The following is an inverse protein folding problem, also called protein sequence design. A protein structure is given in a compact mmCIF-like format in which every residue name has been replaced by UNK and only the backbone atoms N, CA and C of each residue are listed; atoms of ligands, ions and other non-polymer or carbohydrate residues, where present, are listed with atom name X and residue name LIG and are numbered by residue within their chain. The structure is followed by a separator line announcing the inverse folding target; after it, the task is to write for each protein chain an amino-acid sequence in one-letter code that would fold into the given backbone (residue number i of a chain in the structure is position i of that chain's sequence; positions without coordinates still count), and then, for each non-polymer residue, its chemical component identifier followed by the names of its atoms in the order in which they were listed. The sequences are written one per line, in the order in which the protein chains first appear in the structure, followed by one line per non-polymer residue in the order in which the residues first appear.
data_IF_936447116203
#
_entry.id   IF_936447116203
#
_cell.length_a   1.000
_cell.length_b   1.000
_cell.length_c   1.000
_cell.angle_alpha   90.00
_cell.angle_beta   90.00
_cell.angle_gamma   90.00
#
_symmetry.space_group_name_H-M   'P 1'
#
loop_
_entity.id
_entity.type
_entity.pdbx_description
1 polymer ?
#
# COMPACT_ATOMS: atom_id res chain seq x y z
N UNK A 1 22.56 1.87 -9.32
CA UNK A 1 21.95 3.29 -8.18
C UNK A 1 22.47 2.33 -7.04
N UNK A 2 22.25 2.90 -5.66
CA UNK A 2 21.66 2.00 -4.38
C UNK A 2 20.30 1.46 -4.27
N UNK A 3 19.90 -0.06 -4.19
CA UNK A 3 19.41 -0.51 -4.46
C UNK A 3 17.89 -0.12 -3.79
N UNK A 4 18.39 0.55 -2.85
CA UNK A 4 16.94 0.94 -1.74
C UNK A 4 16.51 1.89 -2.78
N UNK A 5 17.16 3.27 -3.32
CA UNK A 5 16.65 4.03 -4.32
C UNK A 5 15.87 3.98 -5.07
N UNK A 6 15.77 2.29 -5.86
CA UNK A 6 15.26 1.40 -6.95
C UNK A 6 13.95 1.33 -6.15
N UNK A 7 13.72 0.89 -5.08
CA UNK A 7 12.60 0.60 -4.34
C UNK A 7 11.90 1.48 -4.06
N UNK A 8 12.39 2.86 -3.66
CA UNK A 8 11.38 3.56 -3.19
C UNK A 8 10.72 4.27 -4.95
N UNK A 9 11.83 4.74 -6.01
CA UNK A 9 11.19 4.49 -7.59
C UNK A 9 9.98 3.40 -7.99
N UNK A 10 10.14 2.14 -7.32
CA UNK A 10 9.05 1.39 -7.40
C UNK A 10 7.65 1.61 -6.34
N UNK A 11 7.64 2.13 -5.91
CA UNK A 11 6.89 2.85 -4.86
C UNK A 11 6.31 4.08 -5.35
N UNK A 12 6.81 5.20 -5.86
CA UNK A 12 6.33 6.25 -6.52
C UNK A 12 5.56 5.53 -7.52
N UNK A 13 6.21 5.10 -8.74
CA UNK A 13 5.53 4.43 -9.72
C UNK A 13 3.91 4.00 -9.21
N UNK A 14 4.24 3.23 -8.09
CA UNK A 14 3.22 2.49 -7.67
C UNK A 14 1.90 3.22 -7.43
N UNK A 15 2.09 4.33 -6.44
CA UNK A 15 1.39 5.20 -6.31
C UNK A 15 0.45 6.33 -6.79
N UNK A 16 1.32 6.23 -8.37
CA UNK A 16 0.92 7.42 -9.47
C UNK A 16 -0.18 6.22 -10.31
N UNK A 17 0.27 4.79 -10.33
CA UNK A 17 -0.75 4.16 -11.41
C UNK A 17 -2.34 3.82 -10.54
N UNK A 18 -2.00 3.51 -8.99
CA UNK A 18 -3.07 3.54 -7.95
C UNK A 18 -4.02 4.82 -7.64
N UNK A 19 -3.30 6.25 -8.03
CA UNK A 19 -3.81 7.32 -8.02
C UNK A 19 -5.17 7.19 -9.30
N UNK A 20 -3.87 7.49 -10.66
CA UNK A 20 -5.25 6.63 -12.18
C UNK A 20 -6.25 6.40 -11.82
N UNK A 21 -5.98 4.77 -11.20
CA UNK A 21 -6.86 3.46 -11.37
C UNK A 21 -7.90 4.37 -10.55
N UNK A 22 -7.56 4.53 -9.18
CA UNK A 22 -8.75 4.70 -7.97
C UNK A 22 -10.17 5.69 -8.64
N UNK A 23 -9.14 7.10 -9.78
CA UNK A 23 -10.23 7.75 -10.37
C UNK A 23 -10.80 7.22 -11.81
N UNK A 24 -11.03 5.80 -12.24
CA UNK A 24 -11.74 5.33 -12.74
C UNK A 24 -12.81 4.74 -12.43
N UNK A 25 -13.79 4.36 -13.03
CA UNK A 25 -14.62 3.33 -13.10
C UNK A 25 -14.64 1.99 -12.98
N UNK A 26 -13.20 1.74 -13.66
CA UNK A 26 -13.28 0.03 -13.09
C UNK A 26 -12.72 -0.36 -11.93
N UNK A 27 -12.58 0.02 -10.71
CA UNK A 27 -12.81 -0.60 -9.71
C UNK A 27 -13.61 -0.12 -8.48
N UNK A 28 -14.87 -0.22 -9.06
CA UNK A 28 -15.98 0.54 -8.14
C UNK A 28 -16.78 -0.51 -7.22
N UNK A 29 -16.29 -1.62 -7.08
CA UNK A 29 -16.15 -2.70 -6.42
C UNK A 29 -15.82 -4.16 -6.85
N UNK A 30 -14.51 -3.86 -5.14
CA UNK A 30 -13.99 -5.06 -4.78
C UNK A 30 -14.37 -5.70 -3.62
N UNK A 31 -14.99 -7.00 -3.12
CA UNK A 31 -15.39 -7.77 -2.47
C UNK A 31 -13.83 -8.78 -1.74
N UNK A 32 -13.48 -8.17 -0.37
CA UNK A 32 -12.33 -8.60 0.36
C UNK A 32 -13.03 -10.39 0.66
N UNK A 33 -13.98 -10.59 0.69
CA UNK A 33 -14.60 -11.17 1.78
C UNK A 33 -14.97 -10.83 3.24
N UNK A 34 -15.81 -11.66 3.65
CA UNK A 34 -15.83 -10.87 5.03
C UNK A 34 -14.79 -11.04 6.46
N UNK A 35 -14.34 -11.21 6.27
CA UNK A 35 -12.29 -11.50 6.77
C UNK A 35 -11.98 -10.12 6.47
N UNK A 36 -11.47 -9.80 5.29
CA UNK A 36 -11.27 -8.53 4.88
C UNK A 36 -12.13 -7.07 4.68
N UNK A 37 -13.49 -7.79 5.01
CA UNK A 37 -14.19 -6.32 4.96
C UNK A 37 -14.45 -5.79 6.47
N UNK A 38 -13.98 -6.51 7.38
CA UNK A 38 -14.01 -6.40 8.52
C UNK A 38 -12.66 -5.77 8.98
N UNK A 39 -11.56 -6.27 8.22
CA UNK A 39 -10.07 -5.18 8.07
C UNK A 39 -10.50 -3.79 7.61
N UNK A 40 -11.21 -4.25 6.72
CA UNK A 40 -11.03 -2.30 6.12
C UNK A 40 -12.37 -1.37 7.11
N UNK A 41 -13.05 -2.01 8.05
CA UNK A 41 -13.82 -1.38 9.09
C UNK A 41 -13.05 -1.09 9.84
N UNK A 42 -11.54 -1.40 10.37
CA UNK A 42 -10.51 -0.83 11.84
C UNK A 42 -10.40 0.13 11.58
N UNK A 43 -9.95 0.95 12.54
CA UNK A 43 -9.57 2.01 12.46
C UNK A 43 -8.29 2.31 11.14
N UNK A 44 -7.31 1.91 11.63
CA UNK A 44 -6.44 1.76 10.82
C UNK A 44 -6.73 2.02 9.05
N UNK A 45 -7.79 1.65 8.52
CA UNK A 45 -8.51 1.80 7.35
C UNK A 45 -9.28 2.92 6.94
N UNK A 46 -10.21 3.31 7.93
CA UNK A 46 -11.20 4.32 8.24
C UNK A 46 -10.36 5.66 8.73
N UNK A 47 -9.52 5.53 9.58
CA UNK A 47 -8.73 6.66 9.75
C UNK A 47 -7.38 7.35 9.52
N UNK A 48 -6.99 5.92 9.19
CA UNK A 48 -5.13 6.07 9.27
C UNK A 48 -5.10 6.18 8.03
N UNK A 49 -4.99 5.02 7.05
CA UNK A 49 -4.63 4.72 5.67
C UNK A 49 -6.35 4.84 4.90
N UNK A 50 -6.81 5.81 4.58
CA UNK A 50 -8.05 6.32 4.39
C UNK A 50 -7.57 7.03 2.86
N UNK A 51 -6.47 6.87 2.36
CA UNK A 51 -5.65 7.56 0.98
C UNK A 51 -6.55 7.47 -0.63
N UNK A 52 -7.03 6.23 -0.54
CA UNK A 52 -7.53 6.12 -1.82
C UNK A 52 -9.02 5.80 -1.75
N UNK A 53 -10.11 6.31 -2.33
CA UNK A 53 -11.56 5.72 -2.39
C UNK A 53 -11.82 4.42 -2.53
N UNK A 54 -11.30 3.63 -3.36
CA UNK A 54 -10.75 2.08 -3.29
C UNK A 54 -10.27 1.89 -2.31
N UNK A 55 -10.97 0.75 -1.12
CA UNK A 55 -10.62 0.30 -0.03
C UNK A 55 -9.79 -0.74 -0.19
N UNK A 56 -9.42 -1.51 -1.12
CA UNK A 56 -8.28 -2.44 -1.75
C UNK A 56 -6.85 -1.46 -2.13
N UNK A 57 -6.93 -0.53 -2.88
CA UNK A 57 -5.58 0.18 -2.76
C UNK A 57 -4.53 0.98 -1.85
N UNK A 58 -5.89 1.24 -0.64
CA UNK A 58 -5.35 1.38 0.89
C UNK A 58 -4.95 0.38 1.67
N UNK A 59 -5.18 -0.99 1.58
CA UNK A 59 -4.41 -1.99 1.79
C UNK A 59 -3.00 -2.16 1.07
N UNK A 60 -3.38 -2.08 -0.74
CA UNK A 60 -1.60 -2.21 -1.14
C UNK A 60 -0.82 -1.44 -0.63
N UNK A 61 -1.54 -0.25 -0.30
CA UNK A 61 -0.48 1.19 0.24
C UNK A 61 -0.04 0.56 1.44
N UNK A 62 -0.78 0.35 2.22
CA UNK A 62 -0.11 -0.40 3.67
C UNK A 62 0.91 -1.52 3.72
N UNK A 63 1.07 -2.51 3.06
CA UNK A 63 1.85 -3.51 2.62
C UNK A 63 2.99 -2.99 1.54
N UNK A 64 3.06 -1.94 1.19
CA UNK A 64 3.36 -1.40 0.19
C UNK A 64 4.71 -0.59 1.15
N UNK A 65 4.12 -0.14 2.04
CA UNK A 65 4.97 0.92 2.74
C UNK A 65 5.42 -0.03 3.67
N UNK A 66 5.09 -0.87 4.20
CA UNK A 66 5.47 -2.08 4.82
C UNK A 66 6.96 -2.41 4.66
N UNK A 67 6.97 -2.33 3.16
CA UNK A 67 7.95 -3.27 2.84
C UNK A 67 9.15 -2.23 2.48
N UNK A 68 8.89 -0.83 2.53
CA UNK A 68 9.77 0.22 2.50
C UNK A 68 10.31 0.86 3.51
N UNK A 69 10.04 0.30 4.60
CA UNK A 69 9.96 0.14 5.56
C UNK A 69 10.68 -0.79 6.00
N UNK A 70 10.74 -2.07 6.48
CA UNK A 70 11.24 -3.02 7.05
C UNK A 70 12.51 -3.99 5.78
N UNK A 71 12.85 -3.57 4.48
CA UNK A 71 13.61 -3.96 3.82
C UNK A 71 14.82 -3.12 4.38
N UNK A 72 15.05 -2.08 4.05
CA UNK A 72 16.28 -1.41 4.71
C UNK A 72 16.41 -2.04 5.96
N UNK A 73 15.41 -1.80 6.83
CA UNK A 73 15.41 -2.13 8.55
C UNK A 73 16.32 -3.55 8.38
N UNK A 74 15.89 -4.44 7.55
CA UNK A 74 16.14 -5.98 7.78
C UNK A 74 17.70 -5.65 7.15
N UNK A 75 18.21 -4.75 6.26
CA UNK A 75 19.52 -4.83 5.46
C UNK A 75 20.23 -4.72 6.64
N UNK A 76 19.59 -3.50 7.65
CA UNK A 76 21.09 -2.72 8.51
C UNK A 76 20.80 -4.12 9.55
N UNK A 77 19.86 -4.38 10.01
CA UNK A 77 19.74 -5.60 11.04
C UNK A 77 21.24 -6.82 10.98
N UNK A 78 20.55 -7.03 9.35
CA UNK A 78 21.49 -8.58 9.09
C UNK A 78 22.95 -8.42 8.30
N UNK A 79 23.56 -7.00 8.76
CA UNK A 79 24.48 -6.15 8.49
C UNK A 79 25.71 -6.12 9.69
N UNK A 80 24.88 -6.76 10.80
CA UNK A 80 25.50 -7.06 11.74
C UNK A 80 26.07 -8.15 12.19
#
# INVERSE_FOLDING_TARGET
MKKWLTNIGYFLILNLILLIVDNTPFVNHFEFGKFGDQILQTELFTEWFNFYETPFFNVVLFFSLIHIILFPFYRFISKK
#
